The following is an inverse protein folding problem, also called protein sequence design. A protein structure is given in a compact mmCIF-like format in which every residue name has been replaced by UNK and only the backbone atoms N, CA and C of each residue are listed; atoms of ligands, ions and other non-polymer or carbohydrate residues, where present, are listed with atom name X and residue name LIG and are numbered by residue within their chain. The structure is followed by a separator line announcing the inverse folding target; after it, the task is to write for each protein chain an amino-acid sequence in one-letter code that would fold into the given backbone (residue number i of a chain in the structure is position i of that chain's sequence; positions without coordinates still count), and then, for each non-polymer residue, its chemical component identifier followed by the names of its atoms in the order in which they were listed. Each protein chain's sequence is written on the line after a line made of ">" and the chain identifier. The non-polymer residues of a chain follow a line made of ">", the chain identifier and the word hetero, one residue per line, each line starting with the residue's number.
data_IF_416890003368
#
_entry.id   IF_416890003368
#
_cell.length_a   1.000
_cell.length_b   1.000
_cell.length_c   1.000
_cell.angle_alpha   90.00
_cell.angle_beta   90.00
_cell.angle_gamma   90.00
#
_symmetry.space_group_name_H-M   'P 1'
#
loop_
_entity.id
_entity.type
_entity.pdbx_description
1 polymer ?
#
# COMPACT_ATOMS: atom_id res chain seq x y z
N UNK A 1 1.80 -55.84 22.86
CA UNK A 1 1.45 -55.80 25.01
C UNK A 1 2.62 -56.28 25.64
N UNK A 2 4.06 -55.71 25.48
CA UNK A 2 5.15 -56.69 25.98
C UNK A 2 6.44 -55.43 25.48
N UNK A 3 6.26 -54.59 25.41
CA UNK A 3 7.23 -52.99 25.70
C UNK A 3 7.14 -52.28 26.57
N UNK A 4 6.14 -52.31 27.77
CA UNK A 4 5.61 -51.28 28.58
C UNK A 4 6.58 -51.61 30.44
N UNK A 5 6.95 -53.15 30.19
CA UNK A 5 6.78 -53.78 31.59
C UNK A 5 8.94 -53.71 31.13
N UNK A 6 9.76 -53.16 31.24
CA UNK A 6 11.05 -53.22 30.93
C UNK A 6 11.73 -51.88 30.86
N UNK A 7 10.89 -50.85 30.92
CA UNK A 7 11.17 -49.40 31.33
C UNK A 7 11.74 -48.91 32.88
N UNK A 8 12.38 -48.77 33.16
CA UNK A 8 12.73 -48.34 34.50
C UNK A 8 12.43 -47.18 34.96
N UNK A 9 12.16 -46.31 35.96
CA UNK A 9 11.64 -44.82 36.30
C UNK A 9 12.33 -43.92 35.59
N UNK A 10 13.82 -44.09 35.42
CA UNK A 10 14.74 -42.83 34.34
C UNK A 10 14.60 -43.05 32.68
N UNK A 11 14.19 -44.15 32.37
CA UNK A 11 13.81 -44.74 31.23
C UNK A 11 12.50 -43.36 30.70
N UNK A 12 11.06 -43.41 31.44
CA UNK A 12 10.20 -42.52 31.20
C UNK A 12 10.39 -41.74 31.90
N UNK A 13 11.06 -40.92 32.82
CA UNK A 13 11.67 -39.22 32.81
C UNK A 13 12.18 -38.71 31.50
N UNK A 14 13.03 -39.66 30.73
CA UNK A 14 13.81 -39.58 29.30
C UNK A 14 12.76 -39.06 28.38
N UNK A 15 11.51 -40.44 28.19
CA UNK A 15 10.64 -40.37 27.40
C UNK A 15 9.61 -38.89 27.35
N UNK A 16 9.72 -38.84 28.74
CA UNK A 16 8.44 -37.53 29.83
C UNK A 16 9.49 -36.28 28.93
N UNK A 17 10.81 -36.62 29.17
CA UNK A 17 11.50 -35.04 28.50
C UNK A 17 11.62 -35.19 27.22
N UNK A 18 11.41 -35.93 26.19
CA UNK A 18 11.42 -35.80 24.83
C UNK A 18 9.90 -35.09 24.48
N UNK A 19 9.16 -35.94 25.14
CA UNK A 19 7.47 -35.59 24.66
C UNK A 19 7.20 -33.86 24.91
N UNK A 20 7.92 -33.81 26.08
CA UNK A 20 7.82 -31.99 26.80
C UNK A 20 8.07 -31.13 25.64
N UNK A 21 9.65 -31.58 25.05
CA UNK A 21 10.39 -30.79 24.28
C UNK A 21 9.44 -30.83 22.97
N UNK A 22 8.95 -31.99 22.37
CA UNK A 22 8.40 -32.10 21.81
C UNK A 22 7.13 -30.78 21.34
N UNK A 23 6.70 -31.29 22.15
CA UNK A 23 5.08 -30.18 22.70
C UNK A 23 5.82 -28.34 22.34
N UNK A 24 7.08 -28.32 23.40
CA UNK A 24 7.33 -27.03 23.07
C UNK A 24 8.16 -26.54 21.64
N UNK A 25 8.74 -27.40 20.88
CA UNK A 25 9.15 -27.05 19.45
C UNK A 25 7.39 -27.06 18.81
N UNK A 26 6.48 -27.97 18.97
CA UNK A 26 5.30 -27.66 18.16
C UNK A 26 4.52 -26.48 18.60
N UNK A 27 4.47 -25.72 20.11
CA UNK A 27 3.95 -24.29 20.15
C UNK A 27 4.87 -23.25 19.58
N UNK A 28 6.06 -23.36 19.93
CA UNK A 28 7.38 -22.32 19.06
C UNK A 28 6.58 -22.10 18.09
N UNK A 29 6.83 -23.34 16.92
CA UNK A 29 6.51 -23.27 15.67
C UNK A 29 5.39 -22.51 15.61
N UNK A 30 3.98 -23.21 15.96
CA UNK A 30 2.78 -22.40 15.58
C UNK A 30 2.73 -20.95 15.92
N UNK A 31 3.26 -20.48 16.89
CA UNK A 31 3.55 -19.37 17.29
C UNK A 31 4.52 -18.11 16.36
N UNK A 32 5.21 -18.83 15.94
CA UNK A 32 6.05 -18.58 14.91
C UNK A 32 4.95 -17.83 13.39
N UNK A 33 4.48 -18.94 13.03
CA UNK A 33 4.19 -19.37 12.10
C UNK A 33 2.81 -18.15 11.87
N UNK A 34 1.95 -18.48 13.06
CA UNK A 34 1.14 -17.39 13.40
C UNK A 34 1.67 -15.88 12.82
N UNK A 35 2.59 -15.60 13.53
CA UNK A 35 3.13 -14.34 13.66
C UNK A 35 3.87 -13.73 12.35
N UNK A 36 4.72 -14.74 11.29
CA UNK A 36 5.22 -14.62 10.33
C UNK A 36 3.89 -14.41 9.51
N UNK A 37 2.58 -15.35 9.25
CA UNK A 37 1.06 -15.27 8.44
C UNK A 37 0.72 -14.05 8.37
N UNK A 38 0.48 -13.28 10.14
CA UNK A 38 -0.20 -11.88 10.19
C UNK A 38 0.63 -10.83 9.67
N UNK A 39 2.02 -10.75 9.42
CA UNK A 39 3.59 -10.03 9.22
C UNK A 39 2.82 -9.71 7.61
N UNK A 40 2.98 -10.62 7.22
CA UNK A 40 2.51 -10.61 5.71
C UNK A 40 1.64 -10.74 5.18
N UNK A 41 -0.10 -11.04 5.78
CA UNK A 41 -1.00 -10.34 5.39
C UNK A 41 -1.14 -9.00 5.40
N UNK A 42 -0.32 -8.14 6.67
CA UNK A 42 -0.71 -6.62 6.89
C UNK A 42 0.25 -6.04 5.14
N UNK A 43 1.79 -6.65 5.04
CA UNK A 43 2.41 -6.11 4.15
C UNK A 43 1.15 -6.35 2.77
N UNK A 44 0.80 -7.25 2.42
CA UNK A 44 0.17 -7.65 1.70
C UNK A 44 -0.97 -6.32 1.16
N UNK A 45 -1.63 -6.41 2.34
CA UNK A 45 -2.73 -5.43 2.52
C UNK A 45 -2.48 -4.41 1.94
N UNK A 46 -1.32 -3.45 2.23
CA UNK A 46 -0.93 -2.08 1.87
C UNK A 46 -0.25 -1.86 0.67
N UNK A 47 1.06 -3.28 -0.29
CA UNK A 47 1.11 -3.43 -1.62
C UNK A 47 -0.07 -3.20 -2.06
N UNK A 48 -1.41 -4.42 -1.70
CA UNK A 48 -2.43 -3.74 -2.50
C UNK A 48 -3.25 -2.58 -2.64
N UNK A 49 -2.86 -1.96 -1.45
CA UNK A 49 -3.87 -0.73 -1.81
C UNK A 49 -3.20 0.26 -2.42
N UNK A 50 -1.66 0.36 -2.12
CA UNK A 50 -0.78 0.96 -3.11
C UNK A 50 -0.84 0.83 -4.33
N UNK A 51 -0.78 -0.21 -4.58
CA UNK A 51 -1.31 -0.83 -6.25
C UNK A 51 -2.73 -0.48 -6.67
N UNK A 52 -3.58 -0.29 -6.09
CA UNK A 52 -5.10 0.52 -6.35
C UNK A 52 -5.10 1.90 -6.21
N UNK A 53 -4.22 2.91 -5.45
CA UNK A 53 -3.84 4.05 -5.83
C UNK A 53 -3.46 4.51 -6.87
N UNK A 54 -2.28 3.77 -7.74
CA UNK A 54 -1.70 3.37 -8.53
C UNK A 54 -2.85 3.24 -10.00
N UNK A 55 -3.58 2.43 -10.02
CA UNK A 55 -4.29 1.91 -10.72
C UNK A 55 -5.57 3.21 -10.77
N UNK A 56 -5.78 3.88 -10.02
CA UNK A 56 -7.10 4.88 -9.58
C UNK A 56 -6.70 6.56 -10.32
N UNK A 57 -4.84 6.56 -10.35
CA UNK A 57 -4.48 7.67 -10.85
C UNK A 57 -4.76 7.51 -12.52
N UNK A 58 -3.90 6.09 -12.95
CA UNK A 58 -4.49 5.84 -14.66
C UNK A 58 -5.70 6.11 -15.09
N UNK A 59 -6.55 5.73 -14.24
CA UNK A 59 -8.10 5.67 -14.91
C UNK A 59 -8.33 7.94 -14.99
N UNK A 60 -8.31 8.13 -13.79
CA UNK A 60 -8.20 9.43 -13.76
C UNK A 60 -7.40 10.22 -14.91
N UNK A 61 -6.41 10.17 -15.32
CA UNK A 61 -5.73 10.73 -16.74
C UNK A 61 -6.40 9.93 -17.78
N UNK A 62 -6.57 8.37 -17.93
CA UNK A 62 -7.34 8.49 -19.06
C UNK A 62 -8.70 9.21 -19.34
N UNK A 63 -9.66 9.41 -18.21
CA UNK A 63 -10.80 10.04 -18.06
C UNK A 63 -10.59 11.95 -18.12
N UNK A 64 -10.06 12.09 -17.70
CA UNK A 64 -8.84 13.56 -18.00
C UNK A 64 -9.07 14.32 -19.32
N UNK A 65 -7.75 12.97 -19.52
CA UNK A 65 -7.46 13.39 -20.92
C UNK A 65 -8.58 12.82 -22.40
N UNK A 66 -9.63 11.85 -21.84
CA UNK A 66 -10.78 11.97 -22.78
C UNK A 66 -11.31 12.74 -22.26
N UNK A 67 -11.60 14.25 -21.57
CA UNK A 67 -12.54 15.29 -21.78
C UNK A 67 -14.35 14.64 -20.59
N UNK A 68 -13.57 13.33 -20.07
CA UNK A 68 -14.65 13.01 -18.91
C UNK A 68 -15.13 13.65 -17.69
N UNK A 69 -13.71 14.27 -17.46
CA UNK A 69 -14.09 15.47 -15.94
C UNK A 69 -13.95 16.81 -16.52
N UNK A 70 -15.31 17.76 -15.16
CA UNK A 70 -15.32 18.51 -15.35
C UNK A 70 -14.89 19.11 -14.22
N UNK A 71 -14.66 20.92 -14.16
CA UNK A 71 -13.89 20.91 -13.02
C UNK A 71 -14.32 20.63 -11.63
N UNK A 72 -15.27 20.68 -11.37
CA UNK A 72 -15.99 20.06 -9.89
C UNK A 72 -15.34 18.53 -9.62
N UNK A 73 -15.66 17.33 -10.48
CA UNK A 73 -15.31 15.91 -10.19
C UNK A 73 -13.67 16.27 -10.21
N UNK A 74 -13.04 16.69 -10.84
CA UNK A 74 -11.54 16.77 -11.29
C UNK A 74 -10.96 16.82 -9.17
N UNK A 75 -11.71 18.41 -8.97
CA UNK A 75 -11.48 18.78 -7.56
C UNK A 75 -11.95 17.59 -6.75
N UNK A 76 -12.72 17.68 -6.44
CA UNK A 76 -13.17 16.20 -5.62
C UNK A 76 -12.89 14.70 -5.69
N UNK A 77 -12.35 14.75 -6.76
CA UNK A 77 -11.28 13.60 -6.99
C UNK A 77 -10.09 13.94 -6.49
N UNK A 78 -9.16 15.41 -6.46
CA UNK A 78 -8.26 15.07 -5.60
C UNK A 78 -8.16 15.57 -3.88
N UNK A 79 -9.43 15.73 -3.70
CA UNK A 79 -9.97 15.65 -2.07
C UNK A 79 -9.83 14.26 -1.74
N UNK A 80 -10.31 13.34 -2.32
CA UNK A 80 -10.58 11.90 -2.01
C UNK A 80 -9.13 11.26 -2.06
N UNK A 81 -8.30 11.39 -3.26
CA UNK A 81 -7.44 11.07 -3.32
C UNK A 81 -6.02 11.69 -2.43
N UNK A 82 -6.29 12.69 -1.97
CA UNK A 82 -5.60 13.46 -0.80
C UNK A 82 -5.11 12.52 0.65
N UNK A 83 -7.16 12.83 0.97
CA UNK A 83 -7.50 11.79 2.32
C UNK A 83 -6.98 10.57 2.08
N UNK A 84 -7.02 10.01 0.76
CA UNK A 84 -6.52 8.04 0.87
C UNK A 84 -4.91 8.29 1.32
N UNK A 85 -3.95 9.38 1.13
CA UNK A 85 -2.45 9.41 0.63
C UNK A 85 -2.19 9.81 2.31
N UNK A 86 -2.64 10.48 3.05
CA UNK A 86 -3.03 10.54 4.39
C UNK A 86 -3.21 9.69 5.40
N UNK A 87 -4.48 9.12 5.05
CA UNK A 87 -4.39 7.97 5.93
C UNK A 87 -3.38 6.96 5.71
N UNK A 88 -3.07 6.81 4.52
CA UNK A 88 -1.86 5.67 3.94
C UNK A 88 -0.55 5.58 4.76
N UNK A 89 0.04 7.32 4.42
CA UNK A 89 0.98 7.56 5.33
C UNK A 89 0.96 7.16 6.51
N UNK A 90 0.23 8.05 7.39
CA UNK A 90 -0.34 8.10 8.59
C UNK A 90 0.27 6.47 9.43
N UNK A 91 -0.35 5.56 8.70
CA UNK A 91 -0.88 4.37 9.02
C UNK A 91 0.49 3.34 8.50
N UNK A 92 1.71 3.43 7.53
CA UNK A 92 2.46 3.30 7.03
C UNK A 92 3.60 3.47 8.18
N UNK A 93 3.70 5.09 8.57
CA UNK A 93 4.37 5.24 9.85
C UNK A 93 4.36 5.03 10.98
N UNK A 94 3.34 4.42 11.61
CA UNK A 94 2.63 3.84 12.30
C UNK A 94 3.22 2.33 12.45
N UNK A 95 3.09 1.43 11.35
CA UNK A 95 3.18 -0.11 11.42
C UNK A 95 4.73 0.06 11.23
N UNK A 96 4.89 0.16 9.90
CA UNK A 96 6.16 0.27 9.22
C UNK A 96 7.12 0.93 9.46
N UNK A 97 7.18 1.81 10.26
CA UNK A 97 8.28 2.91 10.25
C UNK A 97 8.38 4.16 9.25
N UNK A 98 7.98 3.82 8.19
CA UNK A 98 8.05 4.51 6.72
C UNK A 98 7.89 6.07 6.70
N UNK A 99 8.41 6.68 7.15
CA UNK A 99 8.46 7.99 6.78
C UNK A 99 8.36 8.65 5.87
N UNK A 100 8.65 8.55 4.61
CA UNK A 100 9.09 8.88 3.09
C UNK A 100 8.83 8.80 2.50
N UNK A 101 6.95 8.56 2.94
CA UNK A 101 5.82 8.44 1.57
C UNK A 101 5.92 9.18 0.00
N UNK A 102 6.48 10.47 0.67
CA UNK A 102 6.49 11.32 -0.45
C UNK A 102 5.15 11.91 -1.61
N UNK A 103 3.69 10.96 -1.61
CA UNK A 103 3.34 10.73 -2.25
C UNK A 103 2.25 12.36 -2.30
N UNK A 104 1.78 12.20 -1.08
CA UNK A 104 1.26 13.26 -0.47
C UNK A 104 1.45 14.83 -1.41
N UNK A 105 2.93 15.06 -1.09
CA UNK A 105 2.95 16.44 -1.74
C UNK A 105 3.67 16.38 -3.26
N UNK A 106 3.91 15.24 -3.84
CA UNK A 106 3.45 15.18 -5.46
C UNK A 106 1.75 15.22 -6.24
N UNK A 107 1.08 14.67 -5.34
CA UNK A 107 -0.64 14.63 -5.29
C UNK A 107 -0.87 15.99 -5.70
N UNK A 108 -0.59 16.88 -4.41
CA UNK A 108 -0.31 18.67 -4.14
C UNK A 108 -0.01 18.56 -5.47
N UNK A 109 1.22 18.99 -6.40
CA UNK A 109 1.98 19.36 -6.78
C UNK A 109 1.14 18.94 -8.62
N UNK A 110 0.83 17.64 -8.62
CA UNK A 110 0.09 17.23 -9.76
C UNK A 110 -1.38 18.18 -9.85
N UNK A 111 -2.28 18.47 -8.23
CA UNK A 111 -3.43 19.02 -8.54
C UNK A 111 -2.88 20.77 -8.98
N UNK A 112 -1.66 21.04 -8.50
CA UNK A 112 -1.41 22.64 -8.61
C UNK A 112 -1.57 22.80 -10.09
N UNK A 113 -0.68 21.67 -10.81
CA UNK A 113 -0.24 21.40 -12.41
C UNK A 113 -1.51 21.21 -13.33
N UNK A 114 -2.58 20.39 -12.83
CA UNK A 114 -3.83 20.71 -13.54
C UNK A 114 -4.80 21.90 -13.58
N UNK A 115 -4.88 22.22 -11.95
CA UNK A 115 -6.18 22.95 -11.80
C UNK A 115 -5.19 24.73 -11.79
N UNK A 116 -4.35 24.90 -11.84
CA UNK A 116 -4.05 26.34 -12.24
C UNK A 116 -3.28 26.58 -13.30
N UNK A 117 -3.75 26.07 -14.54
CA UNK A 117 -3.32 26.17 -16.10
C UNK A 117 -4.67 26.49 -15.94
N UNK A 118 -4.25 27.29 -17.65
CA UNK A 118 -5.60 28.11 -18.11
C UNK A 118 -6.37 27.12 -18.93
N UNK A 119 -5.84 26.00 -19.64
CA UNK A 119 -7.10 25.05 -19.72
C UNK A 119 -8.16 24.35 -19.22
N UNK A 120 -7.67 24.83 -18.17
CA UNK A 120 -8.89 24.38 -16.68
C UNK A 120 -9.19 25.26 -16.27
N UNK A 121 -8.76 26.33 -15.71
CA UNK A 121 -9.78 27.76 -15.56
C UNK A 121 -10.71 27.92 -16.90
N UNK A 122 -10.16 28.07 -17.84
CA UNK A 122 -11.25 28.00 -19.11
C UNK A 122 -12.41 27.28 -18.91
N UNK A 123 -12.56 25.86 -18.05
CA UNK A 123 -13.54 24.92 -18.59
C UNK A 123 -14.33 25.02 -16.92
N UNK A 124 -14.05 26.21 -16.30
CA UNK A 124 -14.67 26.60 -14.91
C UNK A 124 -16.44 26.37 -15.17
N UNK A 125 -17.06 26.73 -16.66
CA UNK A 125 -18.30 26.88 -16.59
C UNK A 125 -18.69 25.65 -17.83
N UNK A 126 -17.68 25.08 -18.31
CA UNK A 126 -17.89 23.74 -19.46
C UNK A 126 -18.34 23.02 -18.69
N UNK A 127 -18.97 21.63 -19.45
CA UNK A 127 -19.11 20.42 -19.14
C UNK A 127 -18.00 19.45 -19.40
N UNK A 128 -16.98 20.00 -19.60
CA UNK A 128 -15.80 18.73 -20.13
C UNK A 128 -14.72 19.93 -19.86
N UNK A 129 -13.13 19.11 -19.32
CA UNK A 129 -12.15 19.93 -19.49
C UNK A 129 -11.67 19.36 -20.75
N UNK A 130 -11.04 20.17 -21.60
CA UNK A 130 -9.90 20.07 -22.96
C UNK A 130 -9.14 20.44 -22.39
N UNK A 131 -7.72 19.29 -22.60
CA UNK A 131 -6.19 19.60 -21.79
C UNK A 131 -5.70 19.89 -23.04
N UNK A 132 -4.46 20.96 -23.58
CA UNK A 132 -3.55 21.01 -24.78
C UNK A 132 -2.66 20.14 -24.77
N UNK A 133 -1.45 19.48 -25.85
CA UNK A 133 -0.49 18.75 -25.86
C UNK A 133 0.34 18.85 -24.94
N UNK A 134 0.68 20.25 -24.33
CA UNK A 134 1.89 20.70 -23.97
C UNK A 134 1.86 20.26 -22.20
N UNK A 135 0.43 20.71 -22.07
CA UNK A 135 -0.15 20.45 -20.53
C UNK A 135 -0.22 18.69 -20.45
N UNK A 136 -0.57 17.92 -21.26
CA UNK A 136 -0.88 16.68 -20.78
C UNK A 136 0.64 15.59 -20.58
N UNK A 137 1.77 16.29 -21.11
CA UNK A 137 2.79 15.85 -20.80
C UNK A 137 3.97 16.44 -19.32
N UNK A 138 3.04 17.53 -19.11
CA UNK A 138 3.79 17.95 -17.68
C UNK A 138 3.31 16.88 -16.77
N UNK A 139 1.41 17.11 -17.14
CA UNK A 139 1.14 15.99 -15.69
C UNK A 139 1.29 14.52 -15.76
N UNK A 140 1.56 14.29 -17.32
CA UNK A 140 1.81 12.69 -17.14
C UNK A 140 3.63 12.69 -17.03
N UNK A 141 4.61 13.83 -17.13
CA UNK A 141 5.97 13.64 -16.30
C UNK A 141 5.59 13.34 -14.66
N UNK A 142 4.92 14.44 -14.25
CA UNK A 142 4.57 14.65 -12.91
C UNK A 142 3.55 13.37 -12.16
N UNK A 143 3.09 12.59 -12.85
CA UNK A 143 2.49 11.40 -12.57
C UNK A 143 3.63 10.50 -12.78
N UNK A 144 4.57 10.16 -13.41
CA UNK A 144 5.68 9.21 -13.19
C UNK A 144 6.33 9.36 -12.03
N UNK A 145 6.31 10.51 -11.67
CA UNK A 145 7.23 10.84 -9.73
C UNK A 145 6.26 10.61 -9.40
N UNK A 146 4.78 10.36 -8.99
CA UNK A 146 3.88 10.00 -8.16
C UNK A 146 4.43 8.28 -8.20
N UNK A 147 4.04 7.71 -9.71
CA UNK A 147 4.00 6.19 -9.61
C UNK A 147 5.70 5.45 -9.06
N UNK A 148 6.75 6.22 -9.36
CA UNK A 148 7.77 6.12 -8.74
C UNK A 148 7.84 5.58 -6.92
N UNK A 149 7.59 7.02 -6.49
CA UNK A 149 6.94 7.06 -5.28
C UNK A 149 6.77 5.91 -4.51
N UNK A 150 4.94 5.76 -5.65
CA UNK A 150 4.20 4.59 -4.83
C UNK A 150 5.32 3.27 -5.00
N UNK A 151 5.75 3.00 -6.22
CA UNK A 151 7.07 1.95 -6.29
C UNK A 151 8.18 1.44 -5.36
N UNK A 152 8.64 2.83 -4.54
CA UNK A 152 9.70 2.71 -3.78
C UNK A 152 8.86 2.47 -2.15
N UNK A 153 7.87 2.97 -2.20
CA UNK A 153 6.92 2.82 -0.77
C UNK A 153 6.83 1.14 -0.84
N UNK A 154 6.34 0.17 -2.21
CA UNK A 154 6.16 -0.90 -2.36
C UNK A 154 7.58 -2.15 -1.36
N UNK A 155 8.67 -1.67 -2.40
CA UNK A 155 9.61 -1.95 -1.69
C UNK A 155 10.37 -1.73 -0.45
N UNK A 156 9.93 -0.50 0.46
CA UNK A 156 10.27 -0.13 1.68
C UNK A 156 9.27 -1.30 2.35
N UNK A 157 8.21 -1.50 2.40
CA UNK A 157 6.97 -2.32 3.05
C UNK A 157 7.32 -4.09 2.77
N UNK A 158 8.03 -4.26 1.51
CA UNK A 158 8.28 -5.84 1.46
C UNK A 158 9.86 -5.90 2.14
N UNK A 159 10.75 -4.73 2.54
CA UNK A 159 11.47 -4.94 3.36
C UNK A 159 12.17 -5.08 4.50
N UNK A 160 10.98 -3.98 5.23
CA UNK A 160 10.44 -3.49 6.70
C UNK A 160 10.14 -5.04 7.62
#
# INVERSE_FOLDING_TARGET
>A
MLLLCYLNSSDWINVSGIAVNAILGIAIALIISKRISNKRAIKDYFMNEIKNIREDYRKFLIDLFGGKFTFNSTNNWFQVMNMRLINLEETLKNIHKISNFGAKDLNHDLRDIITNHQDFNDAFNKSSVTISQLHKQEIVKKQAEISKSLMDTIIDINNS
#
